data_IF_448011752264
#
_entry.id   IF_448011752264
#
_cell.length_a   1.000
_cell.length_b   1.000
_cell.length_c   1.000
_cell.angle_alpha   90.00
_cell.angle_beta   90.00
_cell.angle_gamma   90.00
#
_symmetry.space_group_name_H-M   'P 1'
#
loop_
_entity.id
_entity.type
_entity.pdbx_description
1 polymer ?
#
# COMPACT_ATOMS: atom_id res chain seq x y z
N UNK A 1 -5.76 18.58 7.19
CA UNK A 1 -6.54 18.75 5.65
C UNK A 1 -5.74 19.22 4.78
N UNK A 2 -4.89 20.29 5.29
CA UNK A 2 -3.93 21.20 4.13
C UNK A 2 -2.87 20.24 3.12
N UNK A 3 -1.51 19.32 4.77
CA UNK A 3 -0.52 18.60 3.68
C UNK A 3 -1.42 17.60 3.10
N UNK A 4 -2.49 17.16 3.25
CA UNK A 4 -3.31 16.18 2.52
C UNK A 4 -3.41 16.65 0.75
N UNK A 5 -4.00 17.60 0.39
CA UNK A 5 -4.43 17.91 -0.61
C UNK A 5 -3.55 18.68 -1.41
N UNK A 6 -2.21 19.61 -0.65
CA UNK A 6 -1.15 19.80 -1.51
C UNK A 6 -0.72 19.08 -1.96
N UNK A 7 -0.47 17.64 -1.44
CA UNK A 7 0.09 16.40 -2.16
C UNK A 7 -0.80 15.51 -2.92
N UNK A 8 -1.83 15.46 -2.88
CA UNK A 8 -2.96 15.00 -4.18
C UNK A 8 -2.77 16.51 -5.15
N UNK A 9 -2.89 17.52 -5.21
CA UNK A 9 -2.66 18.09 -5.97
C UNK A 9 -1.24 18.22 -7.26
N UNK A 10 0.11 17.55 -6.32
CA UNK A 10 1.35 17.22 -6.84
C UNK A 10 0.92 16.12 -7.42
N UNK A 11 0.31 14.75 -7.10
CA UNK A 11 0.14 13.91 -7.44
C UNK A 11 -0.94 13.80 -8.99
N UNK A 12 -1.65 14.78 -8.68
CA UNK A 12 -2.59 14.91 -10.64
C UNK A 12 -1.66 15.52 -11.30
N UNK A 13 -0.71 16.12 -10.87
CA UNK A 13 -0.22 16.63 -12.00
C UNK A 13 0.43 15.83 -12.91
N UNK A 14 0.88 14.72 -12.08
CA UNK A 14 1.37 13.57 -13.10
C UNK A 14 0.84 12.13 -13.18
N UNK A 15 -0.46 11.93 -13.95
CA UNK A 15 -1.63 10.81 -13.47
C UNK A 15 -0.82 9.67 -14.04
N UNK A 16 -0.10 9.26 -14.75
CA UNK A 16 0.43 8.16 -15.29
C UNK A 16 1.66 7.21 -13.62
N UNK A 17 2.17 8.24 -12.91
CA UNK A 17 2.97 7.84 -11.83
C UNK A 17 2.13 7.42 -10.49
N UNK A 18 0.84 7.62 -10.64
CA UNK A 18 0.02 7.53 -9.55
C UNK A 18 -0.64 5.67 -9.58
N UNK A 19 -0.74 4.89 -10.64
CA UNK A 19 -1.13 3.59 -10.76
C UNK A 19 0.41 2.98 -10.57
N UNK A 20 1.71 2.83 -10.80
CA UNK A 20 2.43 2.24 -10.58
C UNK A 20 2.97 2.63 -9.02
N UNK A 21 2.84 3.89 -8.32
CA UNK A 21 3.41 3.86 -6.77
C UNK A 21 2.01 3.17 -6.37
N UNK A 22 0.78 3.27 -6.23
CA UNK A 22 -0.24 2.53 -5.43
C UNK A 22 0.22 0.93 -5.94
N UNK A 23 0.68 0.31 -7.12
CA UNK A 23 0.90 -0.89 -6.80
C UNK A 23 2.47 -0.93 -6.47
N UNK A 24 3.08 -0.44 -6.93
CA UNK A 24 4.39 -0.86 -5.86
C UNK A 24 4.23 -0.64 -4.27
N UNK A 25 3.96 0.40 -3.83
CA UNK A 25 3.19 0.45 -2.49
C UNK A 25 2.62 -0.71 -2.03
N UNK A 26 1.49 -1.23 -2.71
CA UNK A 26 0.93 -2.57 -2.66
C UNK A 26 1.60 -3.92 -2.62
N UNK A 27 2.51 -3.59 -3.37
CA UNK A 27 3.23 -5.02 -3.23
C UNK A 27 4.30 -5.00 -1.97
N UNK A 28 5.01 -3.67 -1.86
CA UNK A 28 5.88 -3.45 -0.53
C UNK A 28 5.08 -3.95 0.89
N UNK A 29 3.90 -3.27 1.01
CA UNK A 29 2.70 -4.03 1.65
C UNK A 29 2.78 -5.38 1.67
N UNK A 30 2.78 -5.72 0.79
CA UNK A 30 2.00 -7.00 0.47
C UNK A 30 3.69 -8.33 0.80
N UNK A 31 4.70 -7.77 0.86
CA UNK A 31 6.29 -8.54 1.02
C UNK A 31 6.27 -8.45 2.44
N UNK A 32 6.38 -6.63 2.87
CA UNK A 32 6.12 -6.91 4.41
C UNK A 32 4.95 -7.07 5.71
N UNK A 33 4.05 -7.27 5.12
CA UNK A 33 2.86 -7.88 5.98
C UNK A 33 3.13 -9.40 5.97
N UNK A 34 3.59 -9.79 5.02
CA UNK A 34 3.98 -11.57 4.84
C UNK A 34 5.08 -11.57 4.67
N UNK A 35 6.54 -11.66 5.59
CA UNK A 35 7.42 -12.22 5.84
C UNK A 35 7.47 -13.46 6.02
N UNK A 36 6.68 -14.03 4.92
CA UNK A 36 6.87 -15.66 4.47
C UNK A 36 7.48 -16.18 3.81
N UNK A 37 8.49 -16.42 3.24
CA UNK A 37 9.22 -17.37 1.92
C UNK A 37 7.83 -17.82 1.72
N UNK A 38 7.29 -17.94 0.44
CA UNK A 38 6.28 -18.28 -0.41
C UNK A 38 6.86 -18.57 -1.69
N UNK A 39 6.59 -19.98 -2.03
CA UNK A 39 6.70 -20.67 -3.06
C UNK A 39 6.13 -19.91 -4.24
N UNK A 40 6.89 -19.83 -5.26
CA UNK A 40 6.30 -18.99 -6.54
C UNK A 40 4.75 -19.38 -6.94
N UNK A 41 4.25 -20.58 -6.55
CA UNK A 41 2.83 -20.61 -7.28
C UNK A 41 2.10 -19.84 -6.11
N UNK A 42 2.02 -19.25 -5.20
CA UNK A 42 1.36 -18.66 -4.04
C UNK A 42 1.61 -17.48 -4.25
N UNK A 43 2.75 -16.57 -4.61
CA UNK A 43 2.97 -15.20 -5.20
C UNK A 43 1.51 -14.92 -6.01
N UNK A 44 1.88 -15.79 -6.95
CA UNK A 44 0.60 -15.55 -8.23
C UNK A 44 -0.23 -15.47 -7.67
N UNK A 45 -1.19 -16.46 -6.70
CA UNK A 45 -2.71 -16.28 -6.06
C UNK A 45 -2.53 -14.84 -5.97
N UNK A 46 -1.36 -14.15 -5.22
CA UNK A 46 -1.50 -13.05 -3.98
C UNK A 46 -1.31 -11.87 -4.95
N UNK A 47 -0.48 -11.99 -6.27
CA UNK A 47 -0.59 -11.07 -7.32
C UNK A 47 -2.19 -10.89 -7.88
N UNK A 48 -2.83 -11.98 -8.15
CA UNK A 48 -4.05 -12.35 -8.73
C UNK A 48 -4.88 -11.18 -7.75
N UNK A 49 -4.88 -11.71 -6.57
CA UNK A 49 -5.91 -10.92 -5.32
C UNK A 49 -5.20 -9.41 -4.97
N UNK A 50 -4.17 -9.61 -5.04
CA UNK A 50 -3.66 -7.53 -4.89
C UNK A 50 -4.36 -6.96 -6.05
N UNK A 51 -4.24 -7.42 -7.41
CA UNK A 51 -5.17 -7.02 -8.77
C UNK A 51 -6.42 -6.76 -8.51
N UNK A 52 -7.47 -7.25 -7.65
CA UNK A 52 -8.56 -7.46 -7.63
C UNK A 52 -8.68 -6.54 -6.03
N UNK A 53 -7.78 -6.23 -5.25
CA UNK A 53 -7.89 -5.69 -4.18
C UNK A 53 -7.51 -4.53 -4.51
N UNK A 54 -7.14 -3.79 -5.57
CA UNK A 54 -6.76 -2.65 -6.35
C UNK A 54 -8.32 -2.16 -7.00
N UNK A 55 -9.08 -3.10 -7.30
CA UNK A 55 -10.56 -2.40 -8.17
C UNK A 55 -11.41 -1.52 -6.82
N UNK A 56 -11.45 -1.76 -5.33
CA UNK A 56 -12.43 -1.08 -4.39
C UNK A 56 -11.62 -0.05 -3.85
N UNK A 57 -9.93 0.09 -3.95
CA UNK A 57 -9.13 1.16 -3.94
C UNK A 57 -9.37 1.90 -4.85
N UNK A 58 -9.58 1.69 -6.40
CA UNK A 58 -9.55 2.24 -7.63
C UNK A 58 -10.95 3.70 -7.35
N UNK A 59 -12.14 2.48 -6.91
CA UNK A 59 -13.59 3.33 -6.89
C UNK A 59 -13.51 4.04 -5.38
N UNK A 60 -12.95 3.40 -4.24
CA UNK A 60 -12.57 5.23 -3.20
C UNK A 60 -12.45 6.46 -3.44
N UNK A 61 -10.78 6.01 -4.12
CA UNK A 61 -10.23 7.01 -5.15
C UNK A 61 -11.30 7.92 -5.15
N UNK A 62 -11.65 7.20 -6.64
CA UNK A 62 -13.10 7.95 -7.41
C UNK A 62 -13.84 8.66 -6.43
N UNK A 63 -13.73 8.42 -5.37
CA UNK A 63 -15.20 8.73 -4.11
C UNK A 63 -14.45 10.22 -3.36
N UNK A 64 -13.57 10.43 -4.09
CA UNK A 64 -12.48 11.69 -3.96
C UNK A 64 -11.48 11.23 -2.16
N UNK A 65 -11.69 10.11 -1.75
CA UNK A 65 -10.62 9.61 -0.71
C UNK A 65 -9.05 9.49 -0.90
N UNK A 66 -8.37 9.53 0.12
CA UNK A 66 -7.14 9.80 0.44
C UNK A 66 -6.63 8.48 0.23
N UNK A 67 -6.55 7.97 -0.55
CA UNK A 67 -6.15 6.16 -0.48
C UNK A 67 -4.66 6.29 -0.35
N UNK A 68 -3.94 6.97 -1.45
CA UNK A 68 -2.63 6.93 -1.66
C UNK A 68 -1.97 6.84 -0.01
N UNK A 69 -2.11 8.21 0.69
CA UNK A 69 -2.31 8.48 1.65
C UNK A 69 -2.21 7.65 3.17
N UNK A 70 -3.36 6.99 2.87
CA UNK A 70 -3.67 5.54 3.73
C UNK A 70 -3.34 4.30 3.42
N UNK A 71 -2.55 4.37 2.60
CA UNK A 71 -1.59 3.41 1.94
C UNK A 71 0.07 3.63 3.16
N UNK A 72 0.00 5.15 2.48
CA UNK A 72 1.44 5.27 2.95
C UNK A 72 1.45 5.21 4.37
N UNK A 73 0.48 5.55 5.33
CA UNK A 73 0.25 5.31 7.02
C UNK A 73 0.37 3.87 7.06
N UNK A 74 -0.38 3.11 6.60
CA UNK A 74 -0.35 1.49 6.81
C UNK A 74 1.28 1.03 6.53
N UNK A 75 1.30 1.49 5.58
CA UNK A 75 3.18 0.98 5.25
C UNK A 75 4.00 1.19 6.21
N UNK A 76 4.07 2.74 7.00
CA UNK A 76 4.69 2.93 7.64
C UNK A 76 4.52 2.31 9.12
N UNK A 77 2.97 2.64 9.65
CA UNK A 77 2.54 1.51 10.51
C UNK A 77 3.22 0.28 10.63
N UNK A 78 3.43 -0.59 9.29
CA UNK A 78 3.63 -2.22 9.14
C UNK A 78 5.16 -1.96 9.27
N UNK A 79 5.70 -1.10 9.04
CA UNK A 79 7.63 -0.97 9.22
C UNK A 79 7.57 -0.55 10.32
N UNK A 80 6.73 0.17 11.26
CA UNK A 80 7.10 0.52 12.97
C UNK A 80 6.91 -0.58 13.70
N UNK A 81 5.92 -1.18 12.95
CA UNK A 81 5.36 -2.64 13.63
C UNK A 81 6.27 -3.71 13.64
N UNK A 82 6.77 -3.44 12.61
CA UNK A 82 8.09 -4.89 12.28
C UNK A 82 9.06 -4.49 12.97
N UNK A 83 9.36 -3.30 13.41
CA UNK A 83 10.82 -2.53 14.07
C UNK A 83 10.20 -2.71 15.48
N UNK A 84 9.24 -2.57 16.07
CA UNK A 84 9.08 -3.15 17.68
C UNK A 84 8.56 -4.65 18.03
N UNK A 85 8.63 -5.53 16.82
CA UNK A 85 9.25 -6.31 17.40
C UNK A 85 10.28 -6.99 17.77
N UNK A 86 11.03 -6.33 18.36
CA UNK A 86 12.19 -7.16 19.24
C UNK A 86 11.51 -6.57 20.67
N UNK A 87 11.82 -8.01 21.28
CA UNK A 87 11.83 -7.91 23.02
C UNK A 87 10.48 -7.72 23.99
N UNK A 88 9.28 -8.84 23.67
CA UNK A 88 8.82 -9.14 25.45
C UNK A 88 8.62 -10.84 25.24
N UNK A 89 9.50 -11.65 24.57
CA UNK A 89 9.09 -13.12 25.38
C UNK A 89 10.18 -12.86 26.38
N UNK A 90 9.33 -13.23 28.02
CA UNK A 90 9.83 -13.45 28.95
C UNK A 90 8.84 -13.86 30.02
#
# INVERSE_FOLDING_TARGET
>A
MIIVEWFNQWLTMYPKLNFVIILILAAFIYELGFSRKLPILKKAIIYFLLFIGCFPLTIFKALGLPIIQAMLVASALLIVVRLRRPANLR
#
